data_IF_783806406319
#
_entry.id   IF_783806406319
#
_cell.length_a   1.000
_cell.length_b   1.000
_cell.length_c   1.000
_cell.angle_alpha   90.00
_cell.angle_beta   90.00
_cell.angle_gamma   90.00
#
_symmetry.space_group_name_H-M   'P 1'
#
loop_
_entity.id
_entity.type
_entity.pdbx_description
1 polymer ?
#
# COMPACT_ATOMS: atom_id res chain seq x y z
N UNK A 1 -69.55 22.77 -51.94
CA UNK A 1 -68.28 23.48 -52.41
C UNK A 1 -68.23 24.23 -51.22
N UNK A 2 -67.49 24.46 -50.14
CA UNK A 2 -66.50 24.06 -49.85
C UNK A 2 -66.52 23.75 -48.25
N UNK A 3 -65.97 23.16 -48.10
CA UNK A 3 -65.51 22.55 -46.27
C UNK A 3 -64.44 23.39 -45.46
N UNK A 4 -64.61 23.60 -44.42
CA UNK A 4 -63.46 23.90 -43.15
C UNK A 4 -64.03 24.79 -42.04
N UNK A 5 -64.02 24.22 -40.75
CA UNK A 5 -63.37 23.33 -40.25
C UNK A 5 -62.57 24.24 -39.32
N UNK A 6 -62.60 24.45 -37.95
CA UNK A 6 -62.16 25.17 -36.88
C UNK A 6 -60.37 24.28 -36.55
N UNK A 7 -59.80 25.29 -36.47
CA UNK A 7 -58.43 24.50 -35.59
C UNK A 7 -57.59 25.90 -34.96
N UNK A 8 -57.38 25.33 -33.44
CA UNK A 8 -56.87 26.31 -32.60
C UNK A 8 -55.12 26.64 -32.75
N UNK A 9 -54.66 27.54 -32.78
CA UNK A 9 -53.32 27.98 -32.28
C UNK A 9 -52.33 27.64 -31.16
N UNK A 10 -51.95 26.73 -30.95
CA UNK A 10 -51.52 25.73 -30.19
C UNK A 10 -49.87 26.48 -30.20
N UNK A 11 -49.58 27.46 -29.48
CA UNK A 11 -48.28 27.80 -29.18
C UNK A 11 -47.33 27.13 -28.52
N UNK A 12 -46.82 26.15 -29.31
CA UNK A 12 -45.49 25.22 -28.84
C UNK A 12 -43.78 26.23 -28.63
N UNK A 13 -43.64 25.81 -27.38
CA UNK A 13 -42.79 26.74 -26.80
C UNK A 13 -41.62 25.41 -26.79
N UNK A 14 -40.59 26.13 -27.70
CA UNK A 14 -39.46 25.06 -27.30
C UNK A 14 -38.70 25.36 -26.20
N UNK A 15 -38.52 24.69 -25.31
CA UNK A 15 -37.29 24.74 -24.12
C UNK A 15 -36.51 23.81 -25.00
N UNK A 16 -35.54 24.88 -25.54
CA UNK A 16 -33.80 24.28 -25.67
C UNK A 16 -33.04 24.36 -23.66
N UNK A 17 -33.79 22.71 -23.44
CA UNK A 17 -32.83 22.20 -22.51
C UNK A 17 -31.26 21.91 -23.02
N UNK A 18 -30.14 22.88 -22.58
CA UNK A 18 -28.82 22.61 -22.82
C UNK A 18 -28.67 21.34 -22.03
N UNK A 19 -28.45 20.00 -22.25
CA UNK A 19 -27.85 19.13 -21.11
C UNK A 19 -26.14 18.89 -21.66
N UNK A 20 -26.28 19.85 -20.25
CA UNK A 20 -24.35 19.80 -20.12
C UNK A 20 -24.34 18.36 -19.79
N UNK A 21 -23.65 17.59 -20.65
CA UNK A 21 -23.06 16.42 -20.37
C UNK A 21 -21.91 16.90 -19.31
N UNK A 22 -22.17 16.83 -17.89
CA UNK A 22 -21.10 16.82 -16.87
C UNK A 22 -20.72 15.23 -16.73
N UNK A 23 -19.48 15.28 -17.54
CA UNK A 23 -18.62 13.66 -17.69
C UNK A 23 -18.20 14.19 -16.06
N UNK A 24 -19.10 13.78 -15.11
CA UNK A 24 -18.26 13.30 -14.07
C UNK A 24 -16.54 12.83 -14.08
N UNK A 25 -15.85 13.38 -14.23
CA UNK A 25 -14.46 12.08 -14.39
C UNK A 25 -14.49 11.38 -13.07
N UNK A 26 -14.22 9.63 -13.74
CA UNK A 26 -14.66 8.72 -13.16
C UNK A 26 -13.50 9.22 -11.80
N UNK A 27 -14.07 9.55 -10.66
CA UNK A 27 -13.23 10.03 -9.24
C UNK A 27 -12.87 8.26 -9.11
N UNK A 28 -11.64 8.32 -7.71
CA UNK A 28 -10.73 7.21 -7.76
C UNK A 28 -10.83 6.24 -8.50
N UNK A 29 -10.70 6.68 -10.08
CA UNK A 29 -10.73 5.70 -11.32
C UNK A 29 -8.93 5.06 -11.56
N UNK A 30 -8.48 6.46 -11.01
CA UNK A 30 -6.63 6.52 -10.89
C UNK A 30 -6.36 7.97 -9.95
N UNK A 31 -4.96 7.94 -9.74
CA UNK A 31 -4.21 8.39 -8.72
C UNK A 31 -3.90 9.32 -9.39
N UNK A 32 -3.80 10.10 -10.20
CA UNK A 32 -2.70 10.87 -11.44
C UNK A 32 -3.15 12.21 -10.68
N UNK A 33 -2.65 13.00 -11.03
CA UNK A 33 -2.20 14.48 -10.29
C UNK A 33 -1.40 14.64 -9.15
N UNK A 34 -1.89 15.98 -8.58
CA UNK A 34 -1.25 16.59 -6.86
C UNK A 34 -2.40 15.93 -6.36
N UNK A 35 -1.90 16.07 -4.86
CA UNK A 35 -2.36 16.02 -3.61
C UNK A 35 -1.55 16.57 -2.74
N UNK A 36 -2.37 16.90 -1.75
CA UNK A 36 -1.96 17.88 -0.48
C UNK A 36 -2.29 16.84 0.67
N UNK A 37 -1.53 16.96 1.64
CA UNK A 37 -1.38 16.34 3.35
C UNK A 37 -2.04 17.31 3.99
N UNK A 38 -2.27 17.11 5.46
CA UNK A 38 -2.67 17.92 6.38
C UNK A 38 -1.36 18.33 6.78
N UNK A 39 -0.67 17.97 6.53
CA UNK A 39 0.60 18.58 6.84
C UNK A 39 1.58 19.87 6.08
N UNK A 40 0.38 19.92 5.13
CA UNK A 40 1.15 21.17 3.81
C UNK A 40 2.19 20.53 2.75
N UNK A 41 2.19 19.02 3.07
CA UNK A 41 3.18 18.51 2.16
C UNK A 41 2.46 18.26 0.64
N UNK A 42 3.48 18.47 -0.56
CA UNK A 42 2.70 17.51 -1.55
C UNK A 42 3.04 16.78 -2.54
N UNK A 43 2.36 15.78 -3.43
CA UNK A 43 2.87 14.17 -4.07
C UNK A 43 1.66 14.88 -4.97
N UNK A 44 2.82 14.91 -6.26
CA UNK A 44 2.52 14.68 -7.63
C UNK A 44 2.48 12.63 -7.88
N UNK A 45 1.23 12.37 -8.47
CA UNK A 45 1.56 11.06 -9.17
C UNK A 45 1.14 10.90 -10.63
N UNK A 46 2.12 10.07 -11.33
CA UNK A 46 1.57 9.72 -12.72
C UNK A 46 1.32 8.26 -12.04
N UNK A 47 0.12 7.38 -12.77
CA UNK A 47 -0.79 6.43 -12.61
C UNK A 47 -0.62 5.64 -14.30
N UNK A 48 0.45 4.81 -14.17
CA UNK A 48 0.66 3.80 -15.60
C UNK A 48 -0.56 3.52 -15.56
N UNK A 49 -1.01 2.35 -16.91
CA UNK A 49 -2.22 1.79 -17.01
C UNK A 49 -1.77 0.04 -16.67
N UNK A 50 -0.82 0.12 -16.15
CA UNK A 50 0.66 -0.69 -15.58
C UNK A 50 -0.27 -1.26 -14.51
N UNK A 51 -0.28 0.10 -13.30
CA UNK A 51 -0.97 -0.18 -12.27
C UNK A 51 0.39 0.46 -11.39
N UNK A 52 1.34 1.29 -12.15
CA UNK A 52 2.33 1.57 -11.28
C UNK A 52 2.58 3.20 -11.21
N UNK A 53 2.64 3.14 -9.96
CA UNK A 53 2.41 4.82 -9.43
C UNK A 53 4.18 5.57 -9.31
N UNK A 54 4.48 6.93 -10.07
CA UNK A 54 5.40 7.37 -10.06
C UNK A 54 5.28 8.29 -9.96
N UNK A 55 6.00 9.35 -9.25
CA UNK A 55 6.23 11.06 -8.94
C UNK A 55 7.35 11.49 -8.37
N UNK A 56 6.60 12.41 -7.53
CA UNK A 56 7.70 13.47 -6.33
C UNK A 56 6.84 13.44 -5.21
N UNK A 57 7.31 13.67 -4.46
CA UNK A 57 6.90 13.75 -2.96
C UNK A 57 8.02 15.04 -2.01
N UNK A 58 7.42 16.51 -2.24
CA UNK A 58 7.60 17.44 -1.31
C UNK A 58 7.18 17.67 -0.14
N UNK A 59 8.00 17.70 0.87
CA UNK A 59 7.33 17.12 2.30
C UNK A 59 7.81 18.70 3.10
N UNK A 60 6.21 19.22 3.50
CA UNK A 60 6.62 20.39 4.69
C UNK A 60 6.97 20.24 5.46
N UNK A 61 7.72 18.87 6.24
CA UNK A 61 7.98 19.16 7.74
C UNK A 61 8.74 17.70 7.38
N UNK A 62 9.65 17.78 8.85
CA UNK A 62 11.07 17.20 8.55
C UNK A 62 11.15 16.94 10.36
N UNK A 63 11.94 15.77 10.86
CA UNK A 63 12.60 15.38 11.88
C UNK A 63 13.51 16.18 12.43
N UNK A 64 14.32 16.38 11.51
CA UNK A 64 15.78 17.23 11.89
C UNK A 64 16.10 18.10 10.32
N UNK A 65 16.53 19.25 10.55
CA UNK A 65 17.18 20.19 9.12
C UNK A 65 17.86 19.48 8.60
N UNK A 66 17.35 19.09 7.30
CA UNK A 66 17.87 18.86 5.99
C UNK A 66 17.31 16.80 6.05
N UNK A 67 16.78 16.49 6.59
CA UNK A 67 16.48 15.00 6.76
C UNK A 67 15.32 14.32 5.40
N UNK A 68 14.91 15.23 4.88
CA UNK A 68 14.27 14.56 3.37
C UNK A 68 15.54 15.09 2.37
N UNK A 69 16.32 15.48 2.50
CA UNK A 69 17.43 15.51 1.64
C UNK A 69 17.27 17.62 0.98
N UNK A 70 17.84 18.42 0.24
CA UNK A 70 17.77 19.09 -1.22
C UNK A 70 16.57 19.65 -1.72
N UNK A 71 16.46 18.74 -2.23
CA UNK A 71 15.07 18.42 -3.65
C UNK A 71 14.00 17.32 -3.03
N UNK A 72 13.12 17.23 -3.89
CA UNK A 72 11.84 16.51 -4.19
C UNK A 72 12.63 15.07 -3.48
N UNK A 73 11.59 14.31 -3.09
CA UNK A 73 11.99 13.20 -3.35
C UNK A 73 11.36 12.08 -4.11
N UNK A 74 11.65 11.12 -4.87
CA UNK A 74 11.06 9.97 -5.55
C UNK A 74 10.03 9.36 -5.09
N UNK A 75 8.79 9.35 -5.64
CA UNK A 75 7.90 8.10 -5.39
C UNK A 75 7.57 7.09 -5.83
N UNK A 76 7.95 5.59 -5.64
CA UNK A 76 7.13 4.40 -6.25
C UNK A 76 6.42 3.50 -5.83
N UNK A 77 5.54 3.64 -6.83
CA UNK A 77 4.06 2.75 -5.64
C UNK A 77 3.26 1.90 -6.43
N UNK A 78 2.21 1.14 -6.28
CA UNK A 78 1.28 0.23 -6.79
C UNK A 78 0.27 0.62 -6.71
N UNK A 79 -0.85 0.84 -7.65
CA UNK A 79 -2.40 0.67 -7.26
C UNK A 79 -2.67 -0.15 -8.80
N UNK A 80 -3.43 -1.00 -9.29
CA UNK A 80 -4.84 -1.10 -9.85
C UNK A 80 -5.36 0.23 -10.59
N UNK A 81 -5.02 -0.05 -11.78
CA UNK A 81 -5.18 0.88 -12.91
C UNK A 81 -7.16 0.91 -12.98
N UNK A 82 -7.65 2.13 -13.48
CA UNK A 82 -9.27 2.17 -13.97
C UNK A 82 -10.09 1.20 -12.56
N UNK A 83 -9.23 1.18 -11.30
CA UNK A 83 -10.02 0.42 -10.39
C UNK A 83 -10.42 1.00 -9.15
N UNK A 84 -11.68 2.00 -9.10
CA UNK A 84 -11.74 2.87 -8.29
C UNK A 84 -12.12 2.00 -6.44
N UNK A 85 -11.93 3.08 -5.54
CA UNK A 85 -11.69 2.20 -4.02
C UNK A 85 -10.49 1.39 -4.08
N UNK A 86 -9.32 1.07 -4.85
CA UNK A 86 -8.53 -0.24 -4.97
C UNK A 86 -7.75 0.27 -3.94
N UNK A 87 -7.23 -0.96 -3.18
CA UNK A 87 -6.17 -0.46 -1.80
C UNK A 87 -4.65 -0.35 -2.80
N UNK A 88 -3.89 0.55 -2.35
CA UNK A 88 -2.76 1.04 -3.10
C UNK A 88 -0.99 1.00 -1.97
N UNK A 89 -0.56 1.03 -2.74
CA UNK A 89 0.96 1.22 -1.59
C UNK A 89 1.67 2.61 -2.59
N UNK A 90 2.51 3.18 -1.74
CA UNK A 90 3.56 4.28 -2.71
C UNK A 90 4.58 4.38 -1.46
N UNK A 91 5.81 4.39 -1.88
CA UNK A 91 7.09 4.59 -1.19
C UNK A 91 7.87 6.27 -1.83
N UNK A 92 8.99 6.39 -0.65
CA UNK A 92 9.63 7.50 -0.69
C UNK A 92 10.62 7.19 0.02
N UNK A 93 11.95 7.09 -0.89
CA UNK A 93 13.66 7.03 0.03
C UNK A 93 13.78 9.02 0.04
N UNK A 94 14.34 9.19 1.41
CA UNK A 94 14.85 10.60 1.97
C UNK A 94 16.37 10.11 1.84
N UNK A 95 16.64 11.74 1.32
CA UNK A 95 18.18 11.99 1.60
C UNK A 95 19.15 10.88 1.30
N UNK A 96 19.16 9.98 0.05
CA UNK A 96 20.02 9.09 -0.27
C UNK A 96 19.61 7.46 0.91
N UNK A 97 18.61 6.96 0.86
CA UNK A 97 18.69 6.63 1.52
C UNK A 97 18.63 6.18 3.49
N UNK A 98 18.96 7.52 3.78
CA UNK A 98 18.76 7.56 5.36
C UNK A 98 17.59 7.60 5.97
N UNK A 99 16.66 7.16 5.46
CA UNK A 99 15.06 7.05 6.17
C UNK A 99 14.48 6.49 4.71
N UNK A 100 13.72 5.94 4.73
CA UNK A 100 12.55 5.39 3.83
C UNK A 100 11.33 5.18 4.39
N UNK A 101 9.75 5.85 3.77
CA UNK A 101 8.41 5.81 4.67
C UNK A 101 7.64 5.07 3.15
N UNK A 102 7.28 4.71 3.48
CA UNK A 102 5.75 3.56 2.77
C UNK A 102 4.52 3.98 3.06
N UNK A 103 3.79 4.11 2.43
CA UNK A 103 1.99 4.63 2.78
C UNK A 103 1.37 3.22 2.08
N UNK A 104 0.50 2.87 2.84
CA UNK A 104 -0.81 2.13 2.37
C UNK A 104 -2.10 2.63 2.66
N UNK A 105 -2.44 2.62 1.78
CA UNK A 105 -3.99 3.56 1.53
C UNK A 105 -5.42 3.17 0.60
N UNK A 106 -6.20 3.69 0.36
CA UNK A 106 -7.31 3.84 -0.18
C UNK A 106 -7.77 5.12 -0.73
N UNK A 107 -8.57 5.71 -1.98
CA UNK A 107 -9.04 6.81 -2.44
C UNK A 107 -10.44 6.72 -2.08
N UNK A 108 -10.66 7.74 -1.63
CA UNK A 108 -12.25 7.76 -1.49
C UNK A 108 -12.96 9.04 -2.26
N UNK A 109 -14.32 9.31 -2.58
CA UNK A 109 -14.97 9.95 -2.98
C UNK A 109 -15.48 10.57 -1.76
N UNK A 110 -15.78 11.71 -0.67
CA UNK A 110 -16.26 11.92 0.36
C UNK A 110 -17.73 12.95 -0.40
N UNK A 111 -18.35 12.89 0.77
CA UNK A 111 -19.75 13.21 0.35
C UNK A 111 -20.03 14.75 0.16
N UNK A 112 -18.74 15.56 -0.31
CA UNK A 112 -18.77 16.86 -0.49
C UNK A 112 -18.06 16.84 -2.21
N UNK A 113 -18.14 15.49 -2.41
CA UNK A 113 -17.65 15.22 -4.07
C UNK A 113 -16.42 15.25 -4.14
N UNK A 114 -15.45 15.20 -3.05
CA UNK A 114 -13.97 15.41 -3.27
C UNK A 114 -12.55 14.42 -3.22
N UNK A 115 -12.24 13.90 -3.88
CA UNK A 115 -11.42 12.83 -3.67
C UNK A 115 -10.37 12.70 -2.89
N UNK A 116 -10.07 11.43 -1.67
CA UNK A 116 -9.34 12.12 -0.61
C UNK A 116 -8.84 10.34 -0.37
N UNK A 117 -7.45 10.60 -0.34
CA UNK A 117 -6.63 9.44 0.07
C UNK A 117 -6.61 9.19 1.71
N UNK A 118 -7.16 8.31 2.55
CA UNK A 118 -6.77 7.65 3.38
C UNK A 118 -5.76 6.41 3.94
N UNK A 119 -4.55 7.20 4.32
CA UNK A 119 -3.39 6.22 4.48
C UNK A 119 -3.23 6.12 6.11
N UNK A 120 -2.09 4.98 5.95
CA UNK A 120 -1.60 5.33 7.39
C UNK A 120 0.00 4.88 6.70
N UNK A 121 1.33 4.99 7.13
CA UNK A 121 2.33 5.25 6.72
C UNK A 121 3.58 4.68 8.15
N UNK A 122 4.61 4.25 7.07
CA UNK A 122 5.89 3.51 8.26
C UNK A 122 6.89 4.40 7.64
N UNK A 123 7.59 5.21 8.72
CA UNK A 123 8.89 5.33 8.45
C UNK A 123 9.78 5.25 9.06
N UNK A 124 10.97 4.11 8.32
CA UNK A 124 11.70 3.75 9.12
C UNK A 124 13.78 4.63 8.77
N UNK A 125 14.04 4.48 9.73
CA UNK A 125 15.48 5.72 9.81
C UNK A 125 16.86 4.28 9.55
N UNK A 126 17.61 4.89 9.04
CA UNK A 126 18.83 3.79 9.19
C UNK A 126 19.49 3.82 10.47
N UNK A 127 19.74 2.83 11.20
CA UNK A 127 20.47 2.22 12.58
C UNK A 127 21.90 2.05 11.97
N UNK A 128 22.62 1.85 12.36
CA UNK A 128 23.70 1.74 12.75
C UNK A 128 24.50 0.22 13.03
N UNK A 129 23.33 -0.01 14.19
CA UNK A 129 24.16 -1.14 15.13
C UNK A 129 22.31 -1.88 15.76
N UNK A 130 22.95 -3.47 15.67
CA UNK A 130 21.78 -3.99 15.77
C UNK A 130 20.87 -3.56 17.22
N UNK A 131 21.79 -3.42 18.05
CA UNK A 131 20.91 -2.68 19.76
C UNK A 131 19.99 -1.75 18.83
N UNK A 132 20.11 -0.88 18.41
CA UNK A 132 19.40 0.55 18.08
C UNK A 132 17.75 0.26 17.02
N UNK A 133 17.88 -1.14 16.41
CA UNK A 133 16.77 -1.48 15.74
C UNK A 133 15.43 -1.07 16.07
N UNK A 134 15.49 -1.36 17.61
CA UNK A 134 14.01 -0.96 18.27
C UNK A 134 13.25 -0.04 17.94
N UNK A 135 14.57 1.40 17.88
CA UNK A 135 13.50 2.72 17.54
C UNK A 135 13.77 3.43 16.17
N UNK A 136 14.10 2.42 15.45
CA UNK A 136 13.94 2.67 14.02
C UNK A 136 12.81 3.01 13.18
N UNK A 137 11.62 2.68 13.81
CA UNK A 137 10.48 2.42 13.21
C UNK A 137 9.61 3.45 13.42
N UNK A 138 9.05 4.59 12.58
CA UNK A 138 7.65 5.54 13.36
C UNK A 138 6.58 4.89 12.40
N UNK A 139 5.28 5.36 13.53
CA UNK A 139 4.12 5.11 12.39
C UNK A 139 3.05 6.52 12.28
N UNK A 140 2.42 6.94 11.38
CA UNK A 140 1.29 7.50 11.68
C UNK A 140 0.54 7.69 10.20
N UNK A 141 -0.69 8.43 9.99
CA UNK A 141 -1.44 9.06 8.72
C UNK A 141 -1.71 9.99 8.20
N UNK A 142 -1.20 9.92 7.31
CA UNK A 142 -1.90 11.43 6.13
C UNK A 142 -3.00 11.09 5.31
N UNK A 143 -3.80 12.54 5.17
CA UNK A 143 -5.31 12.37 4.89
C UNK A 143 -4.62 13.44 3.31
N UNK A 144 -4.49 12.60 2.19
CA UNK A 144 -4.49 13.70 1.02
C UNK A 144 -5.42 13.87 0.68
N UNK A 145 -5.75 15.07 0.02
CA UNK A 145 -6.56 16.08 -0.95
C UNK A 145 -6.30 16.13 -2.58
N UNK A 146 -6.97 16.67 -2.89
CA UNK A 146 -6.99 17.06 -4.02
C UNK A 146 -6.46 18.74 -4.28
N UNK A 147 -7.43 19.60 -3.29
CA UNK A 147 -7.05 20.70 -2.55
C UNK A 147 -5.66 21.45 -1.70
N UNK A 148 -4.78 21.90 -1.64
CA UNK A 148 -3.98 22.47 -0.38
C UNK A 148 -4.75 22.67 0.70
N UNK A 149 -4.81 22.18 2.04
CA UNK A 149 -5.40 22.09 3.18
C UNK A 149 -4.47 22.62 4.22
N UNK A 150 -3.14 23.43 4.08
CA UNK A 150 -2.27 23.85 4.66
C UNK A 150 -1.11 24.33 3.92
N UNK A 151 -0.71 25.49 4.22
CA UNK A 151 0.32 26.60 3.58
C UNK A 151 1.83 25.83 4.17
N UNK A 152 2.36 24.84 3.25
CA UNK A 152 3.36 24.65 3.97
C UNK A 152 4.55 24.93 3.16
N UNK A 153 5.82 25.18 3.93
CA UNK A 153 7.40 25.13 3.08
C UNK A 153 7.63 24.27 1.96
N UNK A 154 7.58 23.94 1.18
CA UNK A 154 7.82 23.08 0.10
C UNK A 154 8.99 23.19 -0.25
N UNK A 155 9.87 22.26 -0.99
CA UNK A 155 11.01 23.02 -1.85
C UNK A 155 10.41 23.37 -3.29
N UNK A 156 10.99 24.27 -3.87
CA UNK A 156 10.76 24.96 -4.95
C UNK A 156 10.16 23.89 -6.16
N UNK A 157 9.05 24.31 -6.63
CA UNK A 157 8.47 23.64 -7.83
C UNK A 157 9.20 24.33 -8.90
N UNK A 158 10.51 23.81 -9.58
CA UNK A 158 11.45 24.13 -10.58
C UNK A 158 11.06 24.23 -11.86
N UNK A 159 9.72 23.86 -11.82
CA UNK A 159 9.13 23.80 -13.24
C UNK A 159 9.73 22.60 -13.85
N UNK A 160 10.05 21.55 -13.56
CA UNK A 160 10.58 20.35 -14.02
C UNK A 160 9.53 19.28 -13.98
N UNK A 161 7.78 20.01 -13.37
CA UNK A 161 7.01 18.61 -13.33
C UNK A 161 6.40 18.41 -14.61
N UNK A 162 6.82 19.16 -16.06
CA UNK A 162 5.92 18.97 -17.18
C UNK A 162 6.34 17.92 -17.95
N UNK A 163 7.64 17.18 -17.26
CA UNK A 163 8.29 16.03 -18.62
C UNK A 163 8.15 14.93 -17.34
N UNK A 164 8.01 13.81 -18.04
CA UNK A 164 8.01 12.32 -17.61
C UNK A 164 9.69 12.60 -16.66
N UNK A 165 9.23 12.53 -15.21
CA UNK A 165 10.98 12.30 -14.16
C UNK A 165 11.35 11.11 -14.84
N UNK A 166 12.19 11.26 -15.69
CA UNK A 166 13.27 9.59 -15.19
C UNK A 166 13.67 9.79 -13.97
N UNK A 167 13.44 8.64 -13.14
CA UNK A 167 13.75 8.05 -12.23
C UNK A 167 15.55 8.06 -12.42
N UNK A 168 16.13 8.13 -13.52
CA UNK A 168 17.40 7.38 -13.55
C UNK A 168 17.88 8.86 -13.11
N UNK A 169 17.54 10.40 -12.55
CA UNK A 169 18.32 11.36 -12.18
C UNK A 169 19.00 11.65 -10.52
N UNK A 170 18.18 10.42 -9.51
CA UNK A 170 18.14 10.79 -8.36
C UNK A 170 18.97 9.60 -7.03
N UNK A 171 18.92 8.49 -7.79
CA UNK A 171 19.90 7.29 -7.27
C UNK A 171 20.84 6.75 -7.71
N UNK A 172 21.79 7.58 -7.55
CA UNK A 172 23.35 7.02 -8.43
C UNK A 172 23.60 6.45 -7.12
N UNK A 173 24.28 5.03 -6.94
CA UNK A 173 25.08 4.17 -6.32
C UNK A 173 25.64 3.94 -7.22
N UNK A 174 27.41 4.36 -6.59
CA UNK A 174 28.81 4.19 -7.74
C UNK A 174 29.44 3.33 -7.21
N UNK A 175 28.65 2.46 -6.73
CA UNK A 175 29.96 1.02 -6.21
C UNK A 175 29.46 -0.17 -6.93
N UNK A 176 30.58 -0.11 -7.91
CA UNK A 176 30.04 -1.90 -9.19
C UNK A 176 30.44 -2.75 -8.04
N UNK A 177 30.90 -2.80 -6.68
CA UNK A 177 31.36 -4.27 -6.14
C UNK A 177 29.42 -4.38 -5.26
N UNK A 178 28.80 -3.89 -5.65
CA UNK A 178 27.93 -4.02 -4.35
C UNK A 178 26.83 -5.56 -4.69
N UNK A 179 27.10 -5.66 -5.63
CA UNK A 179 26.61 -7.75 -5.87
C UNK A 179 27.01 -8.69 -5.20
N UNK A 180 28.78 -7.94 -4.15
CA UNK A 180 28.95 -9.30 -3.31
C UNK A 180 28.96 -8.74 -2.14
N UNK A 181 28.54 -7.75 -1.76
CA UNK A 181 28.53 -7.00 -0.23
C UNK A 181 27.34 -7.34 0.16
N UNK A 182 27.61 -7.90 1.86
CA UNK A 182 26.66 -8.03 2.81
C UNK A 182 25.13 -7.19 2.45
N UNK A 183 24.31 -7.25 2.88
CA UNK A 183 23.04 -6.85 2.72
C UNK A 183 22.60 -6.50 1.11
N UNK A 184 22.94 -7.51 0.17
CA UNK A 184 22.80 -7.26 -1.33
C UNK A 184 21.05 -7.89 -1.19
N UNK A 185 19.78 -6.84 -1.49
CA UNK A 185 18.40 -7.77 -1.57
C UNK A 185 18.16 -8.84 -2.54
N UNK A 186 19.24 -9.03 -3.81
CA UNK A 186 18.87 -9.92 -4.53
C UNK A 186 18.97 -11.31 -4.49
N UNK A 187 17.63 -12.17 -4.84
CA UNK A 187 18.01 -13.28 -4.50
C UNK A 187 16.55 -13.79 -3.38
N UNK A 188 16.74 -15.33 -2.85
CA UNK A 188 15.84 -15.76 -1.83
C UNK A 188 15.87 -15.24 -0.19
N UNK A 189 14.54 -14.86 -0.01
CA UNK A 189 14.49 -14.83 1.46
C UNK A 189 12.81 -15.48 1.95
N UNK A 190 13.33 -15.62 3.09
CA UNK A 190 11.86 -16.83 4.05
C UNK A 190 12.14 -15.51 5.19
N UNK A 191 10.59 -15.79 5.37
CA UNK A 191 10.21 -15.18 6.90
C UNK A 191 10.00 -16.57 7.74
N UNK A 192 9.44 -16.05 8.99
CA UNK A 192 9.01 -17.48 10.24
C UNK A 192 7.82 -17.79 9.78
N UNK A 193 7.17 -17.45 8.85
CA UNK A 193 5.75 -17.69 8.18
C UNK A 193 5.63 -18.92 7.68
N UNK A 194 6.81 -18.76 6.72
CA UNK A 194 7.03 -19.76 5.77
C UNK A 194 7.21 -19.10 4.38
N UNK A 195 6.51 -17.30 4.59
CA UNK A 195 6.87 -17.18 2.97
C UNK A 195 7.94 -17.03 2.32
N UNK A 196 7.93 -17.28 1.21
CA UNK A 196 9.15 -17.09 0.00
C UNK A 196 9.06 -15.44 -0.75
N UNK A 197 10.41 -14.67 -0.38
CA UNK A 197 10.46 -13.16 -1.37
C UNK A 197 11.51 -14.01 -2.46
N UNK A 198 11.23 -13.30 -3.31
CA UNK A 198 12.44 -13.29 -4.50
C UNK A 198 12.90 -12.03 -4.96
N UNK A 199 13.84 -11.22 -4.72
CA UNK A 199 13.90 -9.91 -4.80
C UNK A 199 14.88 -10.08 -6.15
N UNK A 200 14.71 -8.95 -6.96
CA UNK A 200 15.99 -8.44 -7.76
C UNK A 200 16.04 -6.94 -7.62
N UNK A 201 16.75 -5.97 -7.49
CA UNK A 201 17.68 -4.70 -7.30
C UNK A 201 17.68 -4.41 -9.31
N UNK A 202 17.17 -3.34 -9.22
CA UNK A 202 17.64 -2.88 -10.73
C UNK A 202 18.90 -1.35 -9.98
N UNK A 203 20.07 -2.01 -11.21
CA UNK A 203 21.31 -1.20 -10.78
C UNK A 203 20.85 0.46 -11.54
N UNK A 204 20.20 0.62 -12.33
CA UNK A 204 20.09 2.03 -13.05
C UNK A 204 18.86 2.88 -12.21
N UNK A 205 17.78 2.37 -11.28
CA UNK A 205 17.20 2.96 -10.78
C UNK A 205 16.46 2.97 -9.33
N UNK A 206 17.75 1.78 -9.10
CA UNK A 206 17.53 0.84 -7.50
C UNK A 206 16.33 0.68 -7.38
N UNK A 207 15.16 0.54 -8.40
CA UNK A 207 13.63 -0.16 -8.13
C UNK A 207 13.95 -1.82 -8.05
N UNK A 208 13.28 -2.46 -6.98
CA UNK A 208 13.20 -3.83 -6.50
C UNK A 208 12.25 -4.15 -6.96
N UNK A 209 12.13 -5.05 -7.59
CA UNK A 209 11.07 -6.05 -8.53
C UNK A 209 11.19 -7.29 -7.98
N UNK A 210 10.15 -8.65 -7.87
CA UNK A 210 9.95 -9.61 -7.64
C UNK A 210 8.74 -10.45 -7.64
N UNK A 211 8.89 -11.49 -6.82
CA UNK A 211 8.20 -12.22 -6.16
C UNK A 211 7.66 -12.45 -4.51
N UNK A 212 6.64 -12.40 -4.18
CA UNK A 212 6.19 -13.02 -2.72
C UNK A 212 5.14 -13.94 -2.67
N UNK A 213 5.45 -15.30 -2.39
CA UNK A 213 4.57 -16.39 -2.14
C UNK A 213 4.53 -16.34 0.00
N UNK A 214 3.13 -15.79 -0.25
CA UNK A 214 2.99 -16.28 1.04
C UNK A 214 2.36 -17.23 1.53
N UNK A 215 2.79 -17.70 3.01
CA UNK A 215 2.44 -18.99 3.51
C UNK A 215 1.28 -18.84 4.36
N UNK A 216 0.65 -17.60 4.47
CA UNK A 216 -0.43 -17.60 5.51
C UNK A 216 -1.69 -16.05 4.53
N UNK A 217 -2.58 -16.74 4.88
CA UNK A 217 -4.08 -15.52 4.75
C UNK A 217 -4.62 -15.12 5.59
N UNK A 218 -5.90 -14.45 5.68
CA UNK A 218 -7.17 -14.22 6.79
C UNK A 218 -7.83 -14.76 6.52
N UNK A 219 -8.44 -14.71 5.06
CA UNK A 219 -9.73 -15.13 4.73
C UNK A 219 -8.79 -16.12 3.37
N UNK A 220 -9.42 -17.38 2.88
CA UNK A 220 -9.39 -18.47 2.02
C UNK A 220 -8.99 -17.50 0.65
N UNK A 221 -8.07 -17.23 -0.55
CA UNK A 221 -8.03 -17.15 -1.69
C UNK A 221 -7.40 -15.03 -1.57
N UNK A 222 -7.90 -14.55 -0.21
CA UNK A 222 -6.99 -13.31 -0.22
C UNK A 222 -5.79 -13.08 -0.57
N UNK A 223 -4.97 -14.23 -0.72
CA UNK A 223 -3.68 -14.33 -1.31
C UNK A 223 -3.33 -14.41 -3.08
N UNK A 224 -4.84 -14.75 -3.63
CA UNK A 224 -5.00 -14.85 -5.03
C UNK A 224 -4.44 -16.17 -5.50
N UNK A 225 -4.46 -16.29 -6.48
CA UNK A 225 -4.53 -18.12 -6.93
C UNK A 225 -3.02 -18.29 -7.42
N UNK A 226 -2.26 -17.08 -7.04
CA UNK A 226 -0.80 -17.16 -7.75
C UNK A 226 0.24 -16.62 -6.67
N UNK A 227 1.67 -16.45 -7.03
CA UNK A 227 2.59 -15.27 -6.40
C UNK A 227 2.06 -14.21 -6.98
N UNK A 228 2.13 -13.34 -5.73
CA UNK A 228 2.01 -11.77 -6.18
C UNK A 228 3.22 -11.48 -6.65
N UNK A 229 3.07 -9.88 -7.35
CA UNK A 229 4.45 -9.58 -7.82
C UNK A 229 4.65 -8.32 -6.47
N UNK A 230 5.71 -7.87 -6.44
CA UNK A 230 6.62 -7.33 -5.58
C UNK A 230 7.37 -5.75 -6.72
N UNK A 231 6.86 -4.73 -5.78
CA UNK A 231 7.72 -3.56 -6.05
C UNK A 231 8.33 -3.36 -4.96
N UNK A 232 9.26 -1.99 -5.43
CA UNK A 232 10.28 -1.50 -3.96
C UNK A 232 10.85 -0.57 -4.29
N UNK A 233 11.30 0.16 -3.63
CA UNK A 233 12.21 1.09 -3.84
C UNK A 233 13.71 1.44 -2.91
N UNK A 234 14.68 1.77 -2.65
CA UNK A 234 15.79 1.48 -2.04
C UNK A 234 16.93 1.81 -2.71
N UNK A 235 17.85 2.47 -1.07
CA UNK A 235 19.37 2.69 -1.95
C UNK A 235 20.15 1.44 -2.09
N UNK A 236 20.78 0.96 -3.46
CA UNK A 236 21.13 0.04 -3.64
C UNK A 236 23.27 0.12 -2.59
N UNK A 237 23.48 -0.54 -1.99
CA UNK A 237 24.83 -0.81 -1.60
C UNK A 237 25.00 -0.19 -0.69
N UNK A 238 24.22 0.24 0.45
CA UNK A 238 24.59 1.33 1.75
C UNK A 238 23.95 0.02 2.28
N UNK A 239 25.53 -1.06 3.19
CA UNK A 239 25.38 -1.81 4.05
C UNK A 239 24.34 -1.43 5.70
N UNK A 240 23.79 -0.07 5.62
CA UNK A 240 23.08 0.72 6.38
C UNK A 240 21.91 1.47 6.12
N UNK A 241 21.76 1.06 4.40
CA UNK A 241 20.42 1.63 3.48
C UNK A 241 19.27 1.06 4.10
N UNK A 242 18.17 2.15 4.24
CA UNK A 242 16.30 1.89 4.57
C UNK A 242 16.38 1.45 3.24
N UNK A 243 15.05 0.56 2.91
CA UNK A 243 13.93 0.11 1.74
C UNK A 243 12.74 0.17 1.83
N UNK A 244 11.98 0.03 1.53
CA UNK A 244 10.46 -0.27 0.75
C UNK A 244 10.19 -0.83 -0.32
N UNK A 245 9.47 -2.41 0.11
CA UNK A 245 8.74 -3.06 -0.76
C UNK A 245 7.21 -3.32 -0.74
N UNK A 246 6.49 -3.76 -1.06
CA UNK A 246 5.50 -3.49 -1.81
C UNK A 246 4.70 -4.60 -2.13
N UNK A 247 3.51 -5.31 -2.18
CA UNK A 247 2.92 -6.35 -3.05
C UNK A 247 0.83 -5.71 -2.70
N UNK A 248 0.37 -5.51 -3.95
CA UNK A 248 -0.98 -5.17 -4.27
C UNK A 248 -2.00 -6.44 -4.39
N UNK A 249 -2.65 -7.20 -3.57
CA UNK A 249 -2.93 -8.38 -3.52
C UNK A 249 -3.99 -8.25 -3.90
N UNK A 250 -4.37 -9.44 -5.19
CA UNK A 250 -5.78 -9.99 -5.46
C UNK A 250 -6.42 -8.74 -5.85
N UNK A 251 -5.44 -8.15 -6.97
CA UNK A 251 -6.52 -6.84 -7.94
C UNK A 251 -6.25 -5.49 -6.94
N UNK A 252 -5.73 -5.43 -5.45
CA UNK A 252 -6.20 -4.05 -5.01
C UNK A 252 -7.56 -4.56 -4.59
N UNK A 253 -7.71 -5.71 -3.62
CA UNK A 253 -8.70 -6.08 -2.59
C UNK A 253 -7.85 -6.01 -0.87
N UNK A 254 -6.72 -5.49 -1.43
CA UNK A 254 -5.78 -5.46 -0.08
C UNK A 254 -4.25 -4.82 -0.87
N UNK A 255 -3.49 -4.38 -0.02
CA UNK A 255 -2.10 -3.67 -0.22
C UNK A 255 -1.23 -3.89 0.84
N UNK A 256 -0.30 -4.65 1.08
CA UNK A 256 1.28 -4.39 2.24
C UNK A 256 2.25 -3.95 1.94
N UNK A 257 2.61 -2.83 2.90
CA UNK A 257 3.77 -2.11 2.77
C UNK A 257 5.24 -2.31 3.47
N UNK A 258 6.11 -2.56 3.00
CA UNK A 258 6.96 -3.17 4.21
C UNK A 258 8.13 -2.03 4.45
N UNK A 259 8.39 -1.57 5.46
CA UNK A 259 9.63 -0.80 5.05
C UNK A 259 10.94 -1.80 6.35
N UNK A 260 12.26 -1.22 5.36
CA UNK A 260 13.15 -2.12 6.52
C UNK A 260 14.44 -1.99 6.16
N UNK A 261 15.48 -2.21 6.98
CA UNK A 261 16.99 -2.41 6.98
C UNK A 261 17.50 -4.14 7.04
N UNK A 262 18.33 -3.73 6.21
CA UNK A 262 19.14 -5.48 6.23
C UNK A 262 20.23 -4.91 7.59
N UNK A 263 20.16 -6.05 8.08
CA UNK A 263 21.63 -5.93 9.45
C UNK A 263 22.25 -7.68 9.62
N UNK A 264 23.76 -8.03 10.05
CA UNK A 264 24.19 -8.69 10.30
C UNK A 264 24.20 -8.66 11.59
N UNK A 265 23.58 -9.30 12.36
CA UNK A 265 23.66 -9.41 13.70
C UNK A 265 23.68 -10.62 14.36
N UNK A 266 23.79 -11.01 15.69
CA UNK A 266 24.28 -12.56 16.13
C UNK A 266 25.65 -12.57 16.18
N UNK A 267 26.10 -13.33 16.89
CA UNK A 267 27.49 -14.53 17.33
C UNK A 267 27.76 -15.10 15.53
N UNK A 268 26.45 -15.30 15.24
CA UNK A 268 26.73 -16.33 13.86
C UNK A 268 26.86 -15.44 12.30
N UNK A 269 26.69 -13.71 12.99
CA UNK A 269 26.20 -12.97 11.72
C UNK A 269 25.86 -13.40 10.59
N UNK A 270 24.20 -13.34 10.97
CA UNK A 270 23.24 -13.94 10.27
C UNK A 270 22.52 -12.56 9.50
N UNK A 271 22.84 -12.51 8.53
CA UNK A 271 21.84 -11.74 7.27
C UNK A 271 20.05 -11.59 7.65
N UNK A 272 19.62 -10.63 7.96
CA UNK A 272 18.86 -10.58 8.22
C UNK A 272 18.10 -8.91 7.55
N UNK A 273 16.76 -9.37 6.92
CA UNK A 273 15.86 -8.16 6.56
C UNK A 273 15.40 -8.40 7.81
N UNK A 274 15.17 -6.41 8.47
CA UNK A 274 14.40 -6.47 9.52
C UNK A 274 13.32 -5.28 8.83
N UNK A 275 12.02 -5.95 9.14
CA UNK A 275 10.68 -4.60 8.54
C UNK A 275 9.69 -4.57 9.57
N UNK A 276 8.61 -3.85 8.96
CA UNK A 276 7.90 -3.85 9.60
C UNK A 276 7.08 -3.55 9.04
N UNK A 277 5.58 -3.56 8.66
CA UNK A 277 4.64 -3.33 7.46
C UNK A 277 3.64 -3.20 8.33
N UNK A 278 2.27 -2.81 7.13
CA UNK A 278 1.31 -2.28 7.28
C UNK A 278 0.09 -2.83 6.31
N UNK A 279 -0.44 -3.84 6.57
CA UNK A 279 -1.33 -4.44 5.59
C UNK A 279 -2.97 -3.54 5.51
N UNK A 280 -3.23 -2.75 4.29
CA UNK A 280 -4.51 -1.78 3.84
C UNK A 280 -5.23 -2.82 3.40
N UNK A 281 -6.74 -3.29 4.00
CA UNK A 281 -7.86 -3.47 3.80
C UNK A 281 -8.54 -2.70 2.79
N UNK A 282 -9.19 -2.95 1.61
CA UNK A 282 -9.84 -1.83 0.64
C UNK A 282 -11.96 -2.63 1.58
N UNK A 283 -12.37 -1.50 1.82
CA UNK A 283 -13.47 -1.16 3.13
C UNK A 283 -14.39 -0.21 1.68
N UNK A 284 -15.32 -0.53 1.74
CA UNK A 284 -16.64 -0.05 0.96
C UNK A 284 -16.75 1.52 1.21
N UNK A 285 -17.01 1.73 2.83
CA UNK A 285 -16.92 2.45 3.37
C UNK A 285 -16.30 3.85 4.50
N UNK A 286 -16.16 4.54 4.24
CA UNK A 286 -15.14 5.63 5.14
C UNK A 286 -15.53 5.11 6.62
N UNK A 287 -16.65 5.22 6.82
CA UNK A 287 -17.23 4.72 8.58
C UNK A 287 -15.92 3.50 9.20
N UNK A 288 -15.78 2.85 8.20
CA UNK A 288 -14.83 1.40 8.39
C UNK A 288 -13.14 1.38 8.42
N UNK A 289 -12.90 3.25 8.10
CA UNK A 289 -11.74 2.97 7.73
C UNK A 289 -10.62 2.35 9.04
N UNK A 290 -11.53 2.98 10.38
CA UNK A 290 -10.70 2.85 11.82
C UNK A 290 -9.95 1.21 11.74
N UNK A 291 -10.91 -0.13 11.32
CA UNK A 291 -10.77 -0.79 11.15
C UNK A 291 -9.61 -2.20 9.97
N UNK A 292 -9.08 -0.74 9.03
CA UNK A 292 -8.67 -1.49 7.60
C UNK A 292 -7.75 -1.39 7.45
N UNK A 293 -6.58 -1.22 8.60
CA UNK A 293 -4.95 -1.06 8.53
C UNK A 293 -4.67 -2.16 9.56
N UNK A 294 -3.81 -3.34 9.25
CA UNK A 294 -3.38 -4.38 10.41
C UNK A 294 -1.67 -3.61 10.13
N UNK A 295 -1.07 -3.74 11.11
CA UNK A 295 0.56 -3.90 11.48
C UNK A 295 1.09 -4.79 12.40
N UNK A 296 2.46 -5.23 11.82
CA UNK A 296 3.38 -5.97 12.36
C UNK A 296 4.91 -5.61 12.08
N UNK A 297 5.45 -6.80 12.24
CA UNK A 297 6.92 -7.11 11.76
C UNK A 297 7.29 -7.89 11.32
N UNK A 298 8.14 -8.52 10.42
CA UNK A 298 8.66 -9.74 9.71
C UNK A 298 9.92 -9.83 9.56
N UNK A 299 10.63 -10.70 9.88
CA UNK A 299 12.02 -10.72 9.48
C UNK A 299 12.33 -11.54 8.25
N UNK A 300 13.41 -11.10 7.89
CA UNK A 300 13.19 -12.41 6.50
C UNK A 300 14.84 -12.58 6.31
N UNK A 301 15.46 -13.90 6.28
CA UNK A 301 16.63 -14.60 6.38
C UNK A 301 17.03 -15.11 5.16
N UNK A 302 18.37 -15.46 4.80
CA UNK A 302 18.37 -15.89 3.34
C UNK A 302 18.49 -17.71 3.37
N UNK A 303 18.11 -18.69 4.88
CA UNK A 303 18.41 -19.84 5.27
C UNK A 303 16.57 -19.87 5.31
N UNK A 304 15.87 -21.20 5.00
CA UNK A 304 14.27 -21.10 5.43
C UNK A 304 14.06 -22.40 6.72
N UNK A 305 13.49 -21.02 7.19
CA UNK A 305 13.05 -22.20 8.61
C UNK A 305 12.10 -22.53 8.98
N UNK A 306 11.02 -22.09 8.35
CA UNK A 306 9.60 -22.98 7.82
C UNK A 306 8.95 -23.19 6.88
N UNK A 307 8.76 -24.74 6.78
CA UNK A 307 8.13 -24.87 5.23
C UNK A 307 7.13 -23.97 4.28
N UNK A 308 6.84 -23.90 3.20
CA UNK A 308 5.77 -23.28 2.99
C UNK A 308 5.76 -23.37 1.23
N UNK A 309 5.10 -22.51 0.69
CA UNK A 309 4.70 -22.09 -0.55
C UNK A 309 6.08 -22.06 -1.32
N UNK A 310 6.87 -22.58 -2.59
CA UNK A 310 8.02 -22.43 -3.34
C UNK A 310 7.86 -22.00 -4.62
N UNK A 311 8.71 -21.13 -5.21
CA UNK A 311 8.47 -21.08 -6.58
C UNK A 311 9.42 -22.66 -7.29
N UNK A 312 9.80 -22.87 -6.67
CA UNK A 312 10.72 -24.57 -7.40
C UNK A 312 9.70 -25.65 -7.63
N UNK A 313 9.14 -25.65 -6.34
CA UNK A 313 7.50 -26.91 -6.18
C UNK A 313 6.57 -26.48 -6.84
N UNK A 314 6.35 -24.81 -7.34
CA UNK A 314 5.07 -24.72 -8.34
C UNK A 314 4.42 -24.62 -7.14
N UNK A 315 4.47 -24.21 -5.80
CA UNK A 315 3.54 -23.98 -5.02
C UNK A 315 3.27 -22.25 -4.84
N UNK A 316 2.48 -21.32 -4.98
CA UNK A 316 2.60 -20.07 -5.05
C UNK A 316 1.05 -19.49 -3.42
N UNK A 317 0.98 -20.29 -3.21
CA UNK A 317 -0.29 -19.58 -2.42
C UNK A 317 -0.35 -20.40 -0.57
N UNK A 318 -0.79 -20.08 0.08
CA UNK A 318 -1.31 -21.25 1.18
C UNK A 318 -1.72 -22.41 0.92
N UNK A 319 -1.51 -23.69 1.89
CA UNK A 319 -2.40 -24.49 1.79
C UNK A 319 -3.98 -24.37 2.25
N UNK A 320 -4.62 -24.84 1.36
CA UNK A 320 -6.15 -24.89 1.62
C UNK A 320 -6.43 -25.96 1.73
N UNK A 321 -5.75 -27.27 1.67
CA UNK A 321 -6.33 -28.72 1.53
C UNK A 321 -7.06 -28.75 2.67
N UNK A 322 -7.29 -27.87 3.92
CA UNK A 322 -7.83 -28.12 4.54
C UNK A 322 -9.60 -27.49 4.93
N UNK A 323 -10.20 -26.51 3.61
CA UNK A 323 -10.85 -25.77 3.89
C UNK A 323 -11.58 -26.62 3.16
N UNK A 324 -12.31 -27.58 3.11
CA UNK A 324 -14.04 -28.17 2.85
C UNK A 324 -14.93 -27.25 3.39
N UNK A 325 -15.99 -26.68 2.73
CA UNK A 325 -16.88 -26.01 3.07
C UNK A 325 -17.51 -27.00 4.26
N UNK A 326 -18.24 -26.52 5.14
CA UNK A 326 -19.01 -27.56 5.94
C UNK A 326 -20.19 -28.14 4.90
N UNK A 327 -20.07 -29.59 4.79
CA UNK A 327 -20.64 -30.20 4.06
C UNK A 327 -22.21 -30.26 4.55
N UNK A 328 -22.95 -29.41 3.84
CA UNK A 328 -24.34 -29.01 4.48
C UNK A 328 -25.00 -30.61 4.77
N UNK A 329 -25.22 -30.53 6.23
CA UNK A 329 -26.27 -32.07 6.62
C UNK A 329 -27.34 -32.19 6.17
N UNK A 330 -27.45 -32.50 5.07
CA UNK A 330 -28.55 -33.19 3.89
C UNK A 330 -29.10 -34.15 4.90
N UNK A 331 -30.28 -33.67 6.48
CA UNK A 331 -31.23 -34.41 6.97
C UNK A 331 -31.16 -34.24 8.63
N UNK A 332 -30.71 -33.24 9.28
CA UNK A 332 -31.10 -32.65 10.43
C UNK A 332 -32.22 -32.38 10.88
N UNK A 333 -33.49 -32.83 10.90
CA UNK A 333 -34.29 -32.24 11.36
C UNK A 333 -34.41 -31.28 13.03
N UNK A 334 -34.91 -30.28 12.84
CA UNK A 334 -34.69 -29.50 14.32
C UNK A 334 -35.47 -30.29 15.42
N UNK A 335 -34.82 -31.15 16.00
CA UNK A 335 -35.02 -31.36 17.73
C UNK A 335 -35.00 -30.00 18.01
N UNK A 336 -35.91 -29.29 18.42
CA UNK A 336 -35.73 -28.17 19.53
C UNK A 336 -35.82 -28.82 21.03
N UNK A 337 -35.02 -28.73 21.65
CA UNK A 337 -34.55 -29.00 23.50
C UNK A 337 -34.19 -27.53 23.67
N UNK A 338 -35.84 -27.28 24.01
CA UNK A 338 -35.60 -26.39 25.82
C UNK A 338 -35.57 -27.36 26.84
N UNK A 339 -34.11 -27.22 27.44
CA UNK A 339 -34.65 -27.44 29.18
C UNK A 339 -32.76 -27.31 29.80
N UNK A 340 -32.30 -26.08 29.77
CA UNK A 340 -31.80 -25.97 31.00
C UNK A 340 -31.75 -24.43 31.06
N UNK A 341 -32.57 -24.57 32.17
CA UNK A 341 -32.71 -23.23 33.36
C UNK A 341 -32.22 -23.88 34.62
N UNK A 342 -31.72 -23.63 35.32
CA UNK A 342 -31.37 -24.08 36.53
C UNK A 342 -30.02 -23.79 36.55
N UNK A 343 -30.29 -22.88 38.22
CA UNK A 343 -29.47 -22.12 39.44
C UNK A 343 -28.11 -21.38 39.09
N UNK A 344 -28.76 -20.07 39.03
CA UNK A 344 -26.98 -19.17 39.76
C UNK A 344 -27.89 -18.71 40.73
N UNK A 345 -26.90 -19.06 42.15
CA UNK A 345 -27.25 -19.05 43.05
C UNK A 345 -26.93 -17.32 43.57
N UNK A 346 -28.08 -16.59 44.41
CA UNK A 346 -27.62 -15.60 44.81
C UNK A 346 -26.83 -15.91 46.14
N UNK A 347 -25.57 -14.89 46.33
CA UNK A 347 -25.62 -14.58 47.80
C UNK A 347 -25.08 -13.40 47.46
N UNK A 348 -25.17 -12.12 47.99
CA UNK A 348 -24.96 -10.88 48.61
C UNK A 348 -26.11 -10.25 48.31
N UNK A 349 -26.26 -10.02 50.00
CA UNK A 349 -26.91 -8.40 50.99
C UNK A 349 -27.49 -9.09 52.00
N UNK A 350 -26.39 -8.64 53.05
CA UNK A 350 -26.55 -8.68 54.53
C UNK A 350 -25.77 -7.93 54.25
N UNK A 351 -25.86 -6.09 54.34
CA UNK A 351 -26.54 -4.99 55.44
C UNK A 351 -26.88 -4.15 54.56
#
# INVERSE_FOLDING_TARGET
MESRSSSRLLHIAFSVFSFVCIVEGEKCNTLNGKWYNQLGSEIFLEHGTDGILYGEYRTAVERRNGSSGVNHSIVLGSAPYNFPSAAFAFSVVWRNGTSTTVWTGQCFVREDGHETLLTSWLLRSTVETCIDKWKSTMIGRDTFTRYEQLHGPRKPDEGKTEGQTEIDKIIHSFDPDVKNKPCNLNGKWYNVLGSEMILKQRLKDNVIEGEYRTAVERETGAAGNSHSKVFGIGQLGGSSSTFSFFVVWNNGLSATGWVGQCHICGENKTETIESTWLLRSKIEAVRDNWKSTLYSEDSFTRTETTPGPRKNDNTHTPDRSGDEPPKACKGCHPLFSFALLGLSVLVSLLL
#
